data_IF_036877645576
#
_entry.id   IF_036877645576
#
_cell.length_a   1.000
_cell.length_b   1.000
_cell.length_c   1.000
_cell.angle_alpha   90.00
_cell.angle_beta   90.00
_cell.angle_gamma   90.00
#
_symmetry.space_group_name_H-M   'P 1'
#
loop_
_entity.id
_entity.type
_entity.pdbx_description
1 polymer ?
#
# COMPACT_ATOMS: atom_id res chain seq x y z
N UNK A 1 -12.11 3.25 -20.21
CA UNK A 1 -10.80 3.74 -20.67
C UNK A 1 -10.94 5.30 -21.00
N UNK A 2 -11.55 5.83 -21.33
CA UNK A 2 -11.52 7.11 -22.17
C UNK A 2 -11.22 8.19 -21.20
N UNK A 3 -11.48 8.06 -20.28
CA UNK A 3 -10.79 9.04 -19.05
C UNK A 3 -9.53 9.09 -18.35
N UNK A 4 -8.65 7.73 -19.18
CA UNK A 4 -7.28 7.74 -18.43
C UNK A 4 -6.85 7.87 -19.18
N UNK A 5 -7.52 8.11 -20.58
CA UNK A 5 -6.57 8.82 -22.04
C UNK A 5 -6.45 10.41 -21.86
N UNK A 6 -6.87 10.93 -20.85
CA UNK A 6 -7.40 12.12 -21.02
C UNK A 6 -5.94 12.81 -20.33
N UNK A 7 -4.98 13.67 -20.98
CA UNK A 7 -4.15 14.47 -20.98
C UNK A 7 -3.93 14.96 -19.03
N UNK A 8 -5.10 15.65 -18.89
CA UNK A 8 -5.21 15.98 -17.34
C UNK A 8 -5.13 14.90 -15.93
N UNK A 9 -5.46 13.48 -16.40
CA UNK A 9 -5.39 12.74 -15.78
C UNK A 9 -3.62 12.27 -15.55
N UNK A 10 -3.05 12.47 -14.08
CA UNK A 10 -1.82 12.10 -13.89
C UNK A 10 -1.58 10.49 -13.10
N UNK A 11 -2.71 10.29 -12.63
CA UNK A 11 -2.79 8.99 -11.76
C UNK A 11 -3.93 8.34 -11.24
N UNK A 12 -4.03 7.30 -11.18
CA UNK A 12 -5.35 6.18 -10.40
C UNK A 12 -5.03 5.81 -8.88
N UNK A 13 -6.11 6.22 -8.24
CA UNK A 13 -6.09 5.76 -6.93
C UNK A 13 -6.96 4.38 -6.61
N UNK A 14 -6.40 3.09 -6.55
CA UNK A 14 -7.12 1.84 -6.21
C UNK A 14 -7.71 1.30 -5.43
N UNK A 15 -8.56 1.21 -5.12
CA UNK A 15 -9.70 0.45 -3.85
C UNK A 15 -9.71 -0.73 -4.22
N UNK A 16 -10.84 -1.37 -2.89
CA UNK A 16 -10.81 -2.88 -2.37
C UNK A 16 -11.53 -3.58 -3.66
N UNK A 17 -12.77 -2.69 -4.12
CA UNK A 17 -13.57 -2.90 -4.98
C UNK A 17 -12.63 -3.36 -6.16
N UNK A 18 -11.36 -2.79 -6.74
CA UNK A 18 -10.40 -3.09 -7.49
C UNK A 18 -9.17 -4.40 -7.61
N UNK A 19 -9.68 -5.32 -6.53
CA UNK A 19 -8.98 -6.19 -5.69
C UNK A 19 -9.79 -7.40 -6.34
N UNK A 20 -9.41 -8.65 -6.72
CA UNK A 20 -10.10 -9.87 -6.35
C UNK A 20 -8.62 -10.96 -5.81
N UNK A 21 -7.67 -10.41 -6.86
CA UNK A 21 -6.30 -11.40 -6.25
C UNK A 21 -5.10 -11.07 -6.78
N UNK A 22 -3.92 -11.45 -6.53
CA UNK A 22 -2.47 -10.50 -6.98
C UNK A 22 -2.11 -10.78 -8.65
N UNK A 23 -2.82 -12.04 -9.06
CA UNK A 23 -3.14 -11.99 -10.92
C UNK A 23 -3.78 -11.10 -11.17
N UNK A 24 -4.84 -11.06 -10.90
CA UNK A 24 -6.26 -9.90 -11.36
C UNK A 24 -5.16 -8.35 -11.12
N UNK A 25 -5.15 -8.17 -10.30
CA UNK A 25 -4.03 -6.95 -10.03
C UNK A 25 -3.37 -6.41 -10.95
N UNK A 26 -2.12 -7.53 -10.86
CA UNK A 26 -0.91 -6.92 -11.71
C UNK A 26 -1.35 -7.02 -13.16
N UNK A 27 -1.93 -7.71 -13.72
CA UNK A 27 -2.49 -7.46 -15.00
C UNK A 27 -3.30 -6.08 -15.06
N UNK A 28 -4.15 -5.67 -14.23
CA UNK A 28 -4.83 -4.23 -13.76
C UNK A 28 -4.03 -3.08 -14.11
N UNK A 29 -2.81 -3.53 -13.12
CA UNK A 29 -2.02 -2.38 -13.20
C UNK A 29 -1.16 -2.16 -14.50
N UNK A 30 -0.60 -3.16 -15.02
CA UNK A 30 -0.15 -3.36 -16.04
C UNK A 30 -1.00 -2.73 -17.32
N UNK A 31 -2.12 -2.85 -17.32
CA UNK A 31 -3.23 -2.44 -18.21
C UNK A 31 -3.40 -0.76 -18.32
N UNK A 32 -3.10 -0.21 -16.92
CA UNK A 32 -3.39 1.31 -16.44
C UNK A 32 -1.98 2.06 -17.26
N UNK A 33 -0.89 1.46 -16.75
CA UNK A 33 0.59 1.64 -16.99
C UNK A 33 0.42 2.12 -18.54
N UNK A 34 0.18 1.11 -19.35
CA UNK A 34 0.35 0.86 -20.39
C UNK A 34 -0.91 2.02 -21.65
N UNK A 35 -1.71 2.54 -21.25
CA UNK A 35 -3.17 2.54 -21.82
C UNK A 35 -3.00 4.04 -22.38
N UNK A 36 -2.03 4.63 -22.10
CA UNK A 36 -0.87 5.69 -23.10
C UNK A 36 0.73 6.30 -23.29
N UNK A 37 0.63 7.15 -23.95
CA UNK A 37 2.40 7.21 -23.91
C UNK A 37 2.15 8.16 -22.83
N UNK A 38 3.10 7.55 -21.73
CA UNK A 38 3.12 8.41 -20.38
C UNK A 38 2.69 7.86 -19.30
N UNK A 39 3.57 7.22 -18.19
CA UNK A 39 2.69 6.29 -17.26
C UNK A 39 2.20 7.30 -16.46
N UNK A 40 0.91 6.50 -16.08
CA UNK A 40 0.13 6.59 -14.57
C UNK A 40 1.13 6.37 -13.45
N UNK A 41 0.80 7.28 -12.38
CA UNK A 41 0.83 6.52 -11.02
C UNK A 41 -0.30 6.25 -10.42
N UNK A 42 0.13 5.06 -10.34
CA UNK A 42 -0.75 4.01 -9.12
C UNK A 42 -0.60 4.00 -7.80
N UNK A 43 -1.84 4.37 -7.23
CA UNK A 43 -1.15 4.60 -5.77
C UNK A 43 -2.51 3.69 -5.32
N UNK A 44 -2.69 3.37 -3.72
CA UNK A 44 -3.30 2.63 -3.18
C UNK A 44 -3.29 2.90 -1.32
N UNK A 45 -4.78 2.94 -0.52
CA UNK A 45 -4.60 3.16 0.72
C UNK A 45 -4.33 2.20 1.25
N UNK A 46 -2.68 2.20 1.80
CA UNK A 46 -1.82 1.12 2.24
C UNK A 46 -1.20 1.49 3.87
N UNK A 47 -1.90 1.40 4.78
CA UNK A 47 -1.75 2.12 6.37
C UNK A 47 -1.39 0.94 6.95
N UNK A 48 -2.72 -0.09 7.30
CA UNK A 48 -2.33 -1.27 7.89
C UNK A 48 -3.68 -1.18 8.70
N UNK A 49 -4.17 -2.52 9.35
CA UNK A 49 -5.15 -2.56 10.19
C UNK A 49 -6.73 -2.52 9.37
N UNK A 50 -7.71 -0.99 9.74
CA UNK A 50 -9.15 -1.06 8.73
C UNK A 50 -8.55 -0.15 7.51
N UNK A 51 -7.61 -0.03 7.42
CA UNK A 51 -7.15 1.14 5.87
C UNK A 51 -6.24 0.48 5.66
N UNK A 52 -6.59 -1.08 5.30
CA UNK A 52 -5.35 -1.47 3.91
C UNK A 52 -6.24 -2.14 3.00
N UNK A 53 -6.15 -2.00 1.73
CA UNK A 53 -7.16 -2.02 0.99
C UNK A 53 -6.83 -3.58 0.37
N UNK A 54 -5.72 -4.09 0.17
CA UNK A 54 -5.14 -5.83 -0.23
C UNK A 54 -4.47 -6.34 0.93
N UNK A 55 -4.98 -7.24 1.52
CA UNK A 55 -4.62 -7.93 2.67
C UNK A 55 -4.97 -9.45 3.01
N UNK A 56 -5.03 -9.90 1.05
CA UNK A 56 -4.76 -11.50 1.27
C UNK A 56 -4.35 -11.74 -0.23
N UNK A 57 -3.83 -12.96 -0.30
CA UNK A 57 -2.94 -13.29 -1.90
C UNK A 57 -2.31 -12.43 -1.78
N UNK A 58 -0.52 -13.12 -1.25
CA UNK A 58 0.58 -12.68 -1.55
C UNK A 58 0.87 -10.79 -1.25
N UNK A 59 -0.50 -10.85 -0.40
CA UNK A 59 -0.31 -9.26 0.80
C UNK A 59 -0.22 -9.30 2.00
N UNK A 60 0.98 -9.18 2.57
CA UNK A 60 0.74 -9.51 4.11
C UNK A 60 -0.20 -8.43 5.11
N UNK A 61 -0.38 -8.88 6.02
CA UNK A 61 -1.55 -8.21 7.28
C UNK A 61 -1.02 -7.57 7.88
N UNK A 62 -1.03 -5.96 7.77
CA UNK A 62 -0.40 -4.89 8.44
C UNK A 62 -0.97 -4.57 9.87
N UNK A 63 -0.66 -4.63 11.17
CA UNK A 63 -1.37 -4.61 12.06
C UNK A 63 -1.79 -3.04 11.91
N UNK A 64 -2.99 -2.14 12.63
CA UNK A 64 -3.07 -0.72 13.02
C UNK A 64 -1.94 -0.03 13.43
N UNK A 65 -1.37 1.24 13.32
CA UNK A 65 -0.82 2.18 13.83
C UNK A 65 -0.77 1.92 15.31
N UNK A 66 -1.49 2.08 15.68
CA UNK A 66 -2.41 1.82 16.84
C UNK A 66 -1.97 0.85 17.84
N UNK A 67 -1.95 -0.18 17.16
CA UNK A 67 -1.49 -1.75 17.79
C UNK A 67 -0.20 -1.61 18.41
N UNK A 68 1.24 -1.04 17.39
CA UNK A 68 2.53 -0.76 17.77
C UNK A 68 2.34 0.14 18.76
N UNK A 69 2.16 1.13 19.24
CA UNK A 69 1.98 2.10 19.82
C UNK A 69 1.54 0.71 21.78
N UNK A 70 0.26 0.56 21.75
CA UNK A 70 0.09 -0.48 22.59
C UNK A 70 0.53 -1.29 22.90
N UNK A 71 1.61 -1.96 21.86
CA UNK A 71 2.22 -3.25 22.58
C UNK A 71 3.36 -2.49 22.59
N UNK A 72 4.29 -1.30 22.45
CA UNK A 72 5.08 -0.88 23.17
C UNK A 72 4.99 -0.64 24.19
N UNK A 73 4.14 0.17 24.79
CA UNK A 73 3.47 0.97 26.08
C UNK A 73 3.15 -0.58 27.02
N UNK A 74 2.79 -2.13 26.66
CA UNK A 74 2.63 -2.71 27.72
C UNK A 74 4.09 -3.58 27.53
N UNK A 75 5.28 -3.55 26.74
CA UNK A 75 6.14 -4.10 26.96
C UNK A 75 7.38 -3.12 27.03
N UNK A 76 6.89 -2.50 28.17
CA UNK A 76 8.01 -0.78 28.33
C UNK A 76 9.08 -0.75 27.13
N UNK A 77 8.55 -0.64 25.98
CA UNK A 77 9.29 -0.37 24.40
C UNK A 77 9.50 0.77 24.17
N UNK A 78 8.48 1.42 24.61
CA UNK A 78 8.05 3.26 24.48
C UNK A 78 9.45 3.63 23.83
N UNK A 79 10.30 4.08 25.55
CA UNK A 79 11.94 4.80 25.25
C UNK A 79 12.70 4.30 24.42
N UNK A 80 12.77 2.84 23.83
CA UNK A 80 13.61 1.94 23.13
C UNK A 80 13.29 2.74 21.63
N UNK A 81 14.21 3.43 21.35
CA UNK A 81 13.87 3.77 20.04
C UNK A 81 14.76 3.41 18.74
N UNK A 82 15.62 2.58 19.16
CA UNK A 82 15.72 1.77 18.15
C UNK A 82 14.98 0.79 18.17
N UNK A 83 14.36 -0.10 18.94
CA UNK A 83 13.43 -1.18 18.58
C UNK A 83 12.10 -0.45 18.25
N UNK A 84 11.46 0.76 18.88
CA UNK A 84 10.67 1.15 17.77
C UNK A 84 11.02 1.72 16.09
N UNK A 85 11.93 2.11 16.26
CA UNK A 85 12.10 2.80 14.63
C UNK A 85 12.07 0.90 14.00
N UNK A 86 12.95 0.13 14.42
CA UNK A 86 13.26 -1.15 13.76
C UNK A 86 12.15 -1.66 13.23
N UNK A 87 10.82 -1.74 14.17
CA UNK A 87 9.67 -2.35 14.12
C UNK A 87 9.53 -1.57 13.39
N UNK A 88 8.52 -0.22 13.24
CA UNK A 88 7.82 0.13 12.03
C UNK A 88 8.44 0.58 10.81
N UNK A 89 9.79 0.48 10.91
CA UNK A 89 10.43 0.70 9.79
C UNK A 89 10.39 -0.82 8.44
N UNK A 90 10.33 -1.89 9.46
CA UNK A 90 9.98 -2.66 9.27
C UNK A 90 8.53 -3.61 8.54
N UNK A 91 7.63 -2.48 9.23
CA UNK A 91 6.51 -3.23 9.13
C UNK A 91 6.19 -1.59 7.43
N UNK A 92 6.80 -0.73 7.52
CA UNK A 92 6.70 0.24 6.19
C UNK A 92 7.18 -0.51 4.92
N UNK A 93 8.45 -1.22 5.09
CA UNK A 93 9.23 -1.61 4.50
C UNK A 93 8.27 -2.99 3.70
N UNK A 94 7.47 -3.70 4.63
CA UNK A 94 7.19 -4.96 4.16
C UNK A 94 5.75 -4.41 3.16
N UNK A 95 5.00 -3.62 3.61
CA UNK A 95 3.81 -2.77 3.24
C UNK A 95 4.53 -2.28 1.61
N UNK A 96 5.64 -2.21 1.20
CA UNK A 96 5.67 -0.89 0.83
C UNK A 96 6.52 -2.49 -0.55
N UNK A 97 7.39 -3.46 0.14
CA UNK A 97 7.60 -4.47 -0.90
C UNK A 97 6.63 -5.37 -1.44
N UNK A 98 5.26 -6.00 -1.13
CA UNK A 98 4.08 -5.84 -1.29
C UNK A 98 3.37 -4.95 -3.03
N UNK A 99 3.17 -3.59 -2.39
CA UNK A 99 2.83 -2.70 -3.03
C UNK A 99 4.19 -2.80 -4.63
N UNK A 100 5.65 -2.97 -4.20
CA UNK A 100 6.38 -3.03 -5.44
C UNK A 100 6.13 -4.18 -5.76
N UNK A 101 5.97 -5.13 -5.67
CA UNK A 101 5.79 -6.45 -6.22
C UNK A 101 4.32 -6.66 -7.19
N UNK A 102 3.42 -5.51 -7.18
CA UNK A 102 2.31 -5.69 -7.87
C UNK A 102 2.65 -4.18 -8.68
N UNK A 103 3.65 -3.35 -8.59
CA UNK A 103 4.23 -2.03 -9.68
C UNK A 103 3.21 -1.68 -8.82
N UNK A 104 2.82 -0.87 -8.34
CA UNK A 104 1.86 0.21 -7.29
C UNK A 104 3.37 0.83 -7.08
N UNK A 105 2.96 2.07 -7.09
CA UNK A 105 4.09 3.62 -7.05
C UNK A 105 3.69 4.11 -5.90
N UNK A 106 2.98 4.17 -5.47
CA UNK A 106 2.83 4.59 -3.87
C UNK A 106 1.51 3.87 -2.59
N UNK A 107 1.75 3.91 -1.60
CA UNK A 107 0.94 3.45 -0.33
C UNK A 107 0.82 4.89 0.25
N UNK A 108 -0.58 5.57 0.31
CA UNK A 108 -1.04 6.54 0.51
C UNK A 108 -1.41 6.05 2.58
N UNK A 109 -0.71 7.41 2.68
CA UNK A 109 -1.06 6.87 4.65
C UNK A 109 -1.98 8.30 4.80
N UNK A 110 -3.13 8.32 5.23
CA UNK A 110 -4.10 8.96 5.77
C UNK A 110 -4.40 9.37 7.17
N UNK A 111 -3.82 10.81 7.88
CA UNK A 111 -3.71 11.28 8.96
C UNK A 111 -4.55 12.12 9.02
#
# INVERSE_FOLDING_TARGET
MNRLMHPLVGGVILFSRNFENSKQLRELVRQIKNIRDGELVVSVDQEGGRVQRFQTDEFSKIPAMGHFYNYFLKHDKLEDDSFVRETLNSAGYLMAMDCIAHDIDLALLQY
#
